data_IF_671673746434
#
_entry.id   IF_671673746434
#
_cell.length_a   1.000
_cell.length_b   1.000
_cell.length_c   1.000
_cell.angle_alpha   90.00
_cell.angle_beta   90.00
_cell.angle_gamma   90.00
#
_symmetry.space_group_name_H-M   'P 1'
#
loop_
_entity.id
_entity.type
_entity.pdbx_description
1 polymer ?
#
# COMPACT_ATOMS: atom_id res chain seq x y z
N UNK A 1 -31.09 -10.33 -13.39
CA UNK A 1 -30.23 -12.20 -12.36
C UNK A 1 -28.44 -11.41 -12.65
N UNK A 2 -28.16 -11.45 -11.07
CA UNK A 2 -26.20 -11.26 -11.10
C UNK A 2 -25.72 -12.06 -10.93
N UNK A 3 -24.90 -12.97 -11.59
CA UNK A 3 -23.86 -13.89 -11.12
C UNK A 3 -22.77 -13.42 -10.78
N UNK A 4 -22.41 -13.93 -9.52
CA UNK A 4 -21.54 -13.52 -8.54
C UNK A 4 -20.34 -14.47 -8.66
N UNK A 5 -19.03 -14.06 -9.15
CA UNK A 5 -18.06 -15.21 -9.21
C UNK A 5 -16.79 -14.84 -7.74
N UNK A 6 -16.68 -16.13 -7.02
CA UNK A 6 -15.74 -15.68 -6.06
C UNK A 6 -14.75 -17.05 -6.39
N UNK A 7 -13.33 -15.88 -6.68
CA UNK A 7 -12.23 -16.51 -7.10
C UNK A 7 -11.06 -16.15 -6.46
N UNK A 8 -10.56 -17.38 -6.49
CA UNK A 8 -9.29 -17.72 -5.09
C UNK A 8 -8.08 -18.47 -6.00
N UNK A 9 -6.98 -17.87 -5.40
CA UNK A 9 -5.62 -18.22 -6.24
C UNK A 9 -4.80 -19.33 -5.44
N UNK A 10 -4.21 -20.05 -5.38
CA UNK A 10 -4.06 -20.85 -4.64
C UNK A 10 -2.34 -21.78 -5.41
N UNK A 11 -1.66 -21.33 -4.55
CA UNK A 11 -0.03 -22.10 -5.52
C UNK A 11 -0.13 -23.58 -5.39
N UNK A 12 0.09 -24.76 -5.95
CA UNK A 12 0.50 -26.11 -5.46
C UNK A 12 1.48 -26.31 -6.37
N UNK A 13 2.32 -26.83 -5.46
CA UNK A 13 3.48 -28.13 -6.01
C UNK A 13 3.43 -29.06 -6.55
N UNK A 14 2.27 -29.95 -6.51
CA UNK A 14 2.47 -30.97 -7.49
C UNK A 14 0.49 -31.37 -7.67
N UNK A 15 0.60 -31.25 -9.18
CA UNK A 15 -0.87 -31.56 -9.62
C UNK A 15 -1.23 -32.68 -9.38
N UNK A 16 -0.64 -34.04 -9.06
CA UNK A 16 -0.83 -35.53 -9.16
C UNK A 16 -1.52 -35.58 -7.94
N UNK A 17 -1.61 -34.75 -7.01
CA UNK A 17 -2.23 -35.34 -5.81
C UNK A 17 -3.35 -34.73 -5.04
N UNK A 18 -4.31 -33.68 -6.66
CA UNK A 18 -5.37 -33.41 -6.35
C UNK A 18 -6.03 -33.47 -7.45
N UNK A 19 -5.75 -34.43 -7.94
CA UNK A 19 -6.99 -35.76 -8.84
C UNK A 19 -7.76 -36.18 -8.54
N UNK A 20 -8.30 -35.50 -7.37
CA UNK A 20 -9.89 -36.17 -6.98
C UNK A 20 -10.84 -36.96 -7.85
N UNK A 21 -11.13 -38.08 -7.47
CA UNK A 21 -12.40 -38.59 -8.44
C UNK A 21 -13.51 -37.64 -9.02
N UNK A 22 -13.27 -36.85 -8.37
CA UNK A 22 -14.72 -35.37 -8.46
C UNK A 22 -14.44 -34.38 -8.78
N UNK A 23 -13.26 -33.90 -8.87
CA UNK A 23 -12.86 -32.35 -9.45
C UNK A 23 -11.97 -32.56 -10.61
N UNK A 24 -12.48 -32.35 -12.03
CA UNK A 24 -11.58 -32.36 -13.02
C UNK A 24 -10.67 -31.29 -12.93
N UNK A 25 -9.58 -30.77 -13.17
CA UNK A 25 -9.04 -30.08 -12.76
C UNK A 25 -8.98 -29.42 -14.58
N UNK A 26 -8.98 -28.14 -15.30
CA UNK A 26 -8.45 -27.83 -16.44
C UNK A 26 -7.56 -26.77 -16.45
N UNK A 27 -6.05 -26.77 -17.83
CA UNK A 27 -5.09 -26.13 -17.40
C UNK A 27 -5.94 -24.26 -18.09
N UNK A 28 -5.17 -23.13 -17.43
CA UNK A 28 -5.63 -21.74 -16.95
C UNK A 28 -5.55 -21.74 -19.23
N UNK A 29 -4.50 -21.98 -19.90
CA UNK A 29 -4.28 -21.67 -21.29
C UNK A 29 -5.29 -22.25 -21.70
N UNK A 30 -5.80 -23.49 -21.91
CA UNK A 30 -7.49 -24.73 -22.08
C UNK A 30 -8.48 -23.49 -21.93
N UNK A 31 -8.18 -22.81 -20.85
CA UNK A 31 -9.99 -21.96 -20.70
C UNK A 31 -9.51 -20.69 -21.45
N UNK A 32 -8.46 -19.83 -21.22
CA UNK A 32 -8.57 -18.77 -22.14
C UNK A 32 -8.79 -18.89 -23.57
N UNK A 33 -8.36 -19.85 -24.25
CA UNK A 33 -8.37 -20.07 -25.36
C UNK A 33 -10.24 -20.61 -25.81
N UNK A 34 -10.82 -21.04 -24.92
CA UNK A 34 -12.42 -21.01 -25.53
C UNK A 34 -13.09 -19.78 -24.77
N UNK A 35 -14.24 -19.42 -25.75
CA UNK A 35 -15.06 -18.56 -25.55
C UNK A 35 -16.55 -19.35 -24.35
N UNK A 36 -16.22 -18.08 -23.51
CA UNK A 36 -17.36 -18.37 -22.41
C UNK A 36 -18.43 -19.06 -22.73
N UNK A 37 -19.34 -19.67 -21.97
CA UNK A 37 -20.53 -20.13 -22.12
C UNK A 37 -21.75 -18.96 -22.15
N UNK A 38 -21.30 -17.90 -21.26
CA UNK A 38 -21.98 -16.63 -20.75
C UNK A 38 -21.28 -15.57 -20.89
N UNK A 39 -21.21 -14.05 -21.15
CA UNK A 39 -21.16 -12.86 -20.56
C UNK A 39 -19.93 -12.73 -18.85
N UNK A 40 -20.79 -13.37 -18.34
CA UNK A 40 -20.23 -13.15 -17.02
C UNK A 40 -18.46 -14.19 -16.94
N UNK A 41 -18.22 -15.18 -17.05
CA UNK A 41 -17.50 -15.75 -17.75
C UNK A 41 -16.54 -15.28 -18.68
N UNK A 42 -16.79 -14.59 -19.93
CA UNK A 42 -15.80 -13.80 -20.78
C UNK A 42 -15.09 -12.48 -19.96
N UNK A 43 -15.92 -12.13 -19.04
CA UNK A 43 -15.26 -11.05 -18.33
C UNK A 43 -14.08 -11.89 -17.17
N UNK A 44 -14.52 -13.29 -16.66
CA UNK A 44 -13.50 -13.73 -15.75
C UNK A 44 -12.66 -14.06 -16.39
N UNK A 45 -12.81 -14.35 -18.05
CA UNK A 45 -11.32 -14.89 -18.46
C UNK A 45 -10.35 -13.74 -18.95
N UNK A 46 -10.97 -12.26 -19.20
CA UNK A 46 -10.80 -10.98 -19.03
C UNK A 46 -9.52 -10.76 -18.08
N UNK A 47 -10.40 -11.11 -16.63
CA UNK A 47 -9.57 -10.67 -15.99
C UNK A 47 -8.32 -11.30 -14.84
N UNK A 48 -8.87 -12.95 -15.24
CA UNK A 48 -8.29 -13.76 -14.47
C UNK A 48 -6.57 -13.37 -14.72
N UNK A 49 -6.16 -12.87 -15.57
CA UNK A 49 -4.43 -12.32 -15.50
C UNK A 49 -4.28 -11.31 -14.47
N UNK A 50 -4.82 -10.25 -14.40
CA UNK A 50 -5.33 -9.36 -13.66
C UNK A 50 -5.12 -9.62 -12.09
N UNK A 51 -5.86 -10.68 -11.89
CA UNK A 51 -6.32 -11.34 -10.80
C UNK A 51 -4.86 -12.42 -10.38
N UNK A 52 -4.61 -12.87 -11.20
CA UNK A 52 -3.29 -13.55 -10.73
C UNK A 52 -1.80 -12.57 -10.69
N UNK A 53 -1.24 -11.61 -11.70
CA UNK A 53 -0.86 -10.52 -11.48
C UNK A 53 -0.98 -10.16 -10.08
N UNK A 54 -2.18 -9.34 -9.49
CA UNK A 54 -2.29 -8.85 -8.35
C UNK A 54 -1.58 -9.78 -7.14
N UNK A 55 -2.37 -11.06 -7.00
CA UNK A 55 -1.41 -12.38 -6.35
C UNK A 55 -0.11 -12.22 -5.96
N UNK A 56 -0.08 -12.42 -6.91
CA UNK A 56 1.86 -12.52 -7.32
C UNK A 56 2.18 -10.89 -6.94
N UNK A 57 2.06 -10.15 -7.43
CA UNK A 57 2.61 -8.85 -6.74
C UNK A 57 2.26 -8.09 -5.42
N UNK A 58 1.07 -9.23 -4.70
CA UNK A 58 0.92 -8.81 -3.43
C UNK A 58 1.70 -10.16 -2.04
N UNK A 59 2.37 -10.98 -3.21
CA UNK A 59 3.31 -11.92 -2.34
C UNK A 59 4.72 -11.37 -2.21
N UNK A 60 5.22 -10.20 -2.88
CA UNK A 60 6.60 -9.91 -2.87
C UNK A 60 6.62 -9.52 -1.06
N UNK A 61 8.10 -10.34 -0.52
CA UNK A 61 8.27 -9.61 0.79
C UNK A 61 8.94 -8.35 0.46
N UNK A 62 9.39 -7.43 1.90
CA UNK A 62 10.00 -6.50 1.97
C UNK A 62 11.62 -7.26 2.60
N UNK A 63 12.74 -6.61 1.80
CA UNK A 63 13.97 -6.96 2.29
C UNK A 63 13.64 -6.31 4.33
N UNK A 64 14.46 -6.91 5.09
CA UNK A 64 14.56 -6.65 6.34
C UNK A 64 15.23 -4.49 6.44
N UNK A 65 14.75 -3.90 7.22
CA UNK A 65 15.49 -2.37 6.94
C UNK A 65 13.98 -1.58 7.72
N UNK A 66 14.28 -0.38 7.59
CA UNK A 66 13.77 0.70 7.98
C UNK A 66 13.03 1.45 6.78
N UNK A 67 12.02 1.79 7.01
CA UNK A 67 11.04 1.70 5.58
C UNK A 67 9.96 3.48 5.76
N UNK A 68 10.22 4.33 4.89
CA UNK A 68 8.92 5.52 5.14
C UNK A 68 7.66 5.18 4.18
N UNK A 69 7.02 5.07 4.46
CA UNK A 69 5.37 4.80 3.82
C UNK A 69 4.67 6.25 3.84
N UNK A 70 4.17 5.88 2.88
CA UNK A 70 3.20 7.29 2.52
C UNK A 70 1.12 6.64 2.88
N UNK A 71 1.04 7.09 3.87
CA UNK A 71 -0.53 7.00 3.77
C UNK A 71 -1.24 8.03 3.56
N UNK A 72 -1.89 7.57 2.27
CA UNK A 72 -2.69 8.28 1.76
C UNK A 72 -4.48 7.51 1.75
N UNK A 73 -5.37 8.08 2.17
CA UNK A 73 -6.37 7.34 2.44
C UNK A 73 -7.63 8.45 1.56
N UNK A 74 -8.77 7.91 0.87
CA UNK A 74 -9.60 8.27 0.18
C UNK A 74 -11.09 7.99 1.74
N UNK A 75 -11.57 8.71 2.07
CA UNK A 75 -12.69 8.07 3.00
C UNK A 75 -13.90 8.98 2.17
N UNK A 76 -15.00 8.01 1.78
CA UNK A 76 -16.40 8.32 1.28
C UNK A 76 -17.45 8.14 2.59
N UNK A 77 -18.68 8.66 2.70
CA UNK A 77 -19.48 8.05 3.31
C UNK A 77 -19.45 6.73 3.83
N UNK A 78 -19.34 5.77 2.89
CA UNK A 78 -19.35 4.59 3.05
C UNK A 78 -18.52 3.44 2.86
N UNK A 79 -17.37 4.07 2.70
CA UNK A 79 -16.23 3.18 2.53
C UNK A 79 -14.81 4.11 2.67
N UNK A 80 -13.80 3.69 3.16
CA UNK A 80 -12.83 3.43 3.39
C UNK A 80 -11.14 3.18 2.33
N UNK A 81 -10.85 4.04 1.25
CA UNK A 81 -9.58 3.14 0.40
C UNK A 81 -8.59 3.70 0.85
N UNK A 82 -7.42 2.76 0.42
CA UNK A 82 -6.10 3.26 1.02
C UNK A 82 -5.32 3.05 -0.36
N UNK A 83 -4.64 4.02 -0.78
CA UNK A 83 -3.71 4.36 -1.72
C UNK A 83 -2.45 3.56 -1.60
N UNK A 84 -2.65 2.23 -2.49
CA UNK A 84 -1.66 1.99 -2.71
C UNK A 84 -0.73 0.82 -4.00
N UNK A 85 0.14 0.76 -4.73
CA UNK A 85 1.48 0.61 -5.51
C UNK A 85 0.52 -0.83 -6.40
N UNK A 86 0.57 -0.39 -7.09
CA UNK A 86 0.28 -1.79 -8.12
C UNK A 86 1.33 -2.82 -8.87
N UNK A 87 2.28 -2.07 -8.08
CA UNK A 87 3.36 -3.37 -8.11
C UNK A 87 3.63 -4.48 -7.06
N UNK A 88 3.17 -3.26 -5.77
CA UNK A 88 3.07 -4.15 -4.57
C UNK A 88 2.01 -3.85 -3.81
N UNK A 89 0.74 -4.12 -4.16
CA UNK A 89 -0.60 -3.71 -3.59
C UNK A 89 -0.71 -4.05 -2.00
N UNK A 90 0.47 -5.15 -1.22
CA UNK A 90 -0.30 -5.48 -0.25
C UNK A 90 0.71 -4.33 0.85
N UNK A 91 1.14 -3.72 0.21
CA UNK A 91 2.05 -2.28 1.14
C UNK A 91 1.51 -1.12 0.94
N UNK A 92 1.81 -0.14 1.07
CA UNK A 92 1.59 1.62 1.03
C UNK A 92 3.03 1.77 0.19
N UNK A 93 2.91 2.83 -0.82
CA UNK A 93 4.17 3.47 -1.05
C UNK A 93 5.21 3.55 -0.12
N UNK A 94 6.40 3.36 -0.47
CA UNK A 94 7.27 3.46 0.25
C UNK A 94 9.07 3.70 -0.32
N UNK A 95 9.87 4.26 0.49
CA UNK A 95 11.11 4.49 0.37
C UNK A 95 12.15 3.53 1.35
N UNK A 96 13.08 2.95 1.09
CA UNK A 96 13.75 2.39 1.96
C UNK A 96 14.91 3.35 2.66
N UNK A 97 14.96 3.54 3.85
CA UNK A 97 15.74 4.32 4.54
C UNK A 97 17.13 3.67 5.02
N UNK A 98 17.38 2.52 5.89
CA UNK A 98 18.17 1.72 6.20
C UNK A 98 18.22 0.63 6.29
N UNK A 99 18.91 -0.57 6.48
CA UNK A 99 19.20 -1.74 6.50
C UNK A 99 18.76 -2.09 8.00
N UNK A 100 18.73 -1.44 8.98
CA UNK A 100 18.84 -1.38 10.51
C UNK A 100 17.19 -1.13 10.72
N UNK A 101 16.53 -1.70 10.93
CA UNK A 101 14.84 -1.12 11.40
C UNK A 101 14.44 -0.92 12.64
N UNK A 102 15.70 -1.16 13.49
CA UNK A 102 15.26 -0.34 14.79
C UNK A 102 15.43 1.27 14.90
N UNK A 103 14.58 1.95 15.29
CA UNK A 103 14.76 3.54 16.00
C UNK A 103 15.11 3.48 17.56
N UNK A 104 16.55 3.94 17.65
CA UNK A 104 16.73 4.23 18.80
C UNK A 104 16.01 5.17 19.05
N UNK A 105 15.60 5.20 21.26
CA UNK A 105 14.81 6.02 21.75
C UNK A 105 15.48 7.63 21.38
N UNK A 106 17.20 7.96 20.89
CA UNK A 106 17.21 9.22 21.28
C UNK A 106 16.78 10.02 20.16
N UNK A 107 16.79 8.92 19.06
CA UNK A 107 16.72 9.56 17.18
C UNK A 107 15.00 9.36 17.51
N UNK A 108 14.17 9.07 18.32
CA UNK A 108 12.69 8.93 18.07
C UNK A 108 12.33 10.05 19.12
N UNK A 109 12.94 10.45 19.95
CA UNK A 109 12.60 11.59 20.80
C UNK A 109 12.71 13.03 20.51
N UNK A 110 14.04 12.67 19.57
CA UNK A 110 14.16 14.11 18.63
C UNK A 110 13.27 14.52 17.87
N UNK A 111 12.91 13.40 16.96
CA UNK A 111 12.17 13.82 15.68
C UNK A 111 10.49 14.06 16.04
N UNK A 112 9.96 13.74 17.66
CA UNK A 112 9.05 14.46 18.52
C UNK A 112 9.43 15.71 19.08
N UNK A 113 10.79 16.27 19.47
CA UNK A 113 10.68 17.30 19.73
C UNK A 113 11.15 18.79 18.61
N UNK A 114 11.53 17.77 16.97
CA UNK A 114 11.34 19.34 16.38
C UNK A 114 9.99 20.06 16.09
N UNK A 115 8.96 19.81 16.72
CA UNK A 115 7.70 19.87 16.91
C UNK A 115 7.44 21.58 17.87
N UNK A 116 8.24 21.36 18.71
CA UNK A 116 8.32 22.00 20.33
C UNK A 116 9.39 22.49 20.01
N UNK A 117 9.43 23.77 19.46
CA UNK A 117 11.07 24.11 19.30
C UNK A 117 11.78 24.67 19.96
N UNK A 118 12.19 23.34 20.52
CA UNK A 118 13.50 22.82 21.45
C UNK A 118 15.00 23.37 21.18
N UNK A 119 15.73 24.45 21.63
CA UNK A 119 16.67 24.89 21.32
C UNK A 119 17.63 23.91 21.70
N UNK A 120 17.67 22.29 21.84
CA UNK A 120 18.59 21.39 21.98
C UNK A 120 19.14 21.35 20.57
N UNK A 121 20.91 21.04 20.62
CA UNK A 121 21.53 21.10 19.53
C UNK A 121 21.64 19.43 19.19
N UNK A 122 21.02 18.76 18.19
CA UNK A 122 20.79 17.06 17.72
C UNK A 122 22.70 17.14 17.73
N UNK A 123 22.50 15.34 18.87
CA UNK A 123 23.62 14.47 18.15
C UNK A 123 23.93 14.25 16.44
N UNK A 124 25.25 13.99 15.96
CA UNK A 124 25.24 13.58 14.93
C UNK A 124 24.46 12.20 14.19
N UNK A 125 24.05 11.69 15.06
CA UNK A 125 22.99 10.10 14.72
C UNK A 125 21.61 10.75 14.85
N UNK A 126 21.38 11.55 15.17
CA UNK A 126 19.76 12.10 15.19
C UNK A 126 20.07 13.00 14.23
N UNK A 127 20.71 13.91 13.66
CA UNK A 127 20.73 14.85 12.31
C UNK A 127 20.97 13.44 10.86
N UNK A 128 21.64 12.70 11.15
CA UNK A 128 21.76 11.46 10.15
C UNK A 128 20.59 11.16 9.61
N UNK A 129 19.99 10.43 10.99
CA UNK A 129 18.57 10.55 10.81
C UNK A 129 17.31 10.78 10.38
N UNK A 130 17.28 12.02 11.07
CA UNK A 130 16.47 13.01 10.45
C UNK A 130 17.09 13.19 9.05
N UNK A 131 17.96 13.67 8.40
CA UNK A 131 18.54 13.89 6.91
C UNK A 131 17.77 12.26 6.26
N UNK A 132 17.89 11.32 6.63
CA UNK A 132 17.51 10.30 6.10
C UNK A 132 16.17 10.44 6.01
N UNK A 133 15.67 10.50 7.09
CA UNK A 133 13.71 10.84 6.53
C UNK A 133 13.50 11.70 6.09
N UNK A 134 14.29 13.15 5.85
CA UNK A 134 13.73 13.96 4.84
C UNK A 134 14.26 13.57 3.70
N UNK A 135 15.24 13.22 3.23
CA UNK A 135 15.15 12.79 1.85
C UNK A 135 14.58 11.43 1.37
N UNK A 136 14.06 10.31 2.35
CA UNK A 136 13.27 9.58 1.71
C UNK A 136 11.32 10.21 1.58
N UNK A 137 11.08 11.14 2.47
CA UNK A 137 10.00 11.65 2.20
C UNK A 137 10.63 13.01 0.73
N UNK A 138 11.49 13.36 0.43
CA UNK A 138 11.33 14.08 -0.56
C UNK A 138 11.14 12.79 -1.75
N UNK A 139 12.14 11.90 -1.84
CA UNK A 139 11.69 10.60 -2.56
C UNK A 139 10.55 10.23 -3.05
N UNK A 140 9.36 10.15 -1.59
CA UNK A 140 8.48 9.70 -1.78
C UNK A 140 7.86 10.21 -2.70
N UNK A 141 7.20 11.62 -1.94
CA UNK A 141 6.56 12.62 -2.95
C UNK A 141 6.80 13.00 -4.10
N UNK A 142 8.22 12.78 -5.29
CA UNK A 142 8.49 13.24 -6.04
C UNK A 142 8.07 11.95 -7.24
N UNK A 143 8.33 10.36 -6.08
CA UNK A 143 7.63 9.38 -7.13
C UNK A 143 6.53 8.88 -6.83
N UNK A 144 5.14 9.48 -6.32
CA UNK A 144 4.45 9.80 -6.56
C UNK A 144 3.60 11.28 -6.99
N UNK A 145 4.61 12.02 -7.87
CA UNK A 145 3.97 13.02 -8.20
C UNK A 145 3.35 14.47 -7.68
N UNK A 146 3.38 14.69 -6.60
CA UNK A 146 2.98 15.55 -5.11
C UNK A 146 3.96 16.35 -5.32
N UNK A 147 3.83 17.81 -5.50
CA UNK A 147 3.72 18.97 -5.46
C UNK A 147 4.82 19.39 -4.33
N UNK A 148 6.17 19.61 -5.12
CA UNK A 148 7.37 19.80 -3.91
C UNK A 148 6.85 20.87 -2.77
N UNK A 149 6.28 21.90 -3.17
CA UNK A 149 5.69 23.10 -2.22
C UNK A 149 4.74 22.23 -1.24
N UNK A 150 4.28 21.58 -1.46
CA UNK A 150 3.48 20.26 -0.23
C UNK A 150 4.34 19.77 0.50
N UNK A 151 5.35 19.92 0.72
CA UNK A 151 6.03 18.73 1.46
C UNK A 151 6.28 19.24 2.63
N UNK A 152 6.38 20.77 3.01
CA UNK A 152 6.29 21.10 4.61
C UNK A 152 4.81 20.68 5.46
N UNK A 153 3.66 20.44 4.28
CA UNK A 153 2.54 20.56 5.15
C UNK A 153 2.24 18.58 4.92
N UNK A 154 3.37 17.96 4.37
CA UNK A 154 3.13 16.49 5.01
C UNK A 154 3.53 16.06 6.56
N UNK A 155 2.83 15.02 7.25
CA UNK A 155 2.96 15.18 8.84
C UNK A 155 3.61 13.78 8.83
N UNK A 156 4.66 13.79 9.51
CA UNK A 156 5.14 12.34 9.81
C UNK A 156 4.38 12.03 11.13
N UNK A 157 4.26 11.09 11.39
CA UNK A 157 3.46 10.16 12.29
C UNK A 157 4.34 9.82 13.32
N UNK A 158 4.44 9.96 14.51
CA UNK A 158 5.42 9.96 15.82
C UNK A 158 4.93 9.81 17.05
N UNK A 159 3.64 8.84 16.99
CA UNK A 159 3.33 8.22 17.86
C UNK A 159 3.80 6.64 18.28
N UNK A 160 4.60 5.72 17.36
CA UNK A 160 4.88 4.71 17.21
C UNK A 160 5.59 4.41 15.89
N UNK A 161 6.49 3.54 16.23
CA UNK A 161 7.67 3.01 14.83
C UNK A 161 6.45 1.46 14.80
N UNK A 162 6.16 0.93 13.54
CA UNK A 162 5.26 0.20 13.41
C UNK A 162 6.32 -1.18 13.25
N UNK A 163 6.51 -2.31 13.19
CA UNK A 163 6.92 -3.87 13.15
C UNK A 163 6.13 -4.38 11.77
N UNK A 164 6.29 -4.65 10.78
CA UNK A 164 4.94 -5.55 9.91
C UNK A 164 5.51 -6.86 9.84
N UNK A 165 6.79 -7.58 9.66
CA UNK A 165 7.70 -8.79 10.51
C UNK A 165 9.09 -8.95 10.73
N UNK A 166 9.23 -9.82 11.59
CA UNK A 166 10.51 -9.96 11.85
C UNK A 166 11.77 -9.02 11.25
N UNK A 167 12.01 -7.87 11.63
CA UNK A 167 13.13 -7.17 10.99
C UNK A 167 12.62 -6.20 9.80
N UNK A 168 11.79 -6.02 9.65
CA UNK A 168 10.97 -4.71 8.88
C UNK A 168 10.08 -4.16 9.65
N UNK A 169 10.69 -2.47 9.80
CA UNK A 169 10.40 -1.54 10.77
C UNK A 169 9.78 -0.39 9.40
N UNK A 170 8.77 0.52 9.94
CA UNK A 170 7.89 1.65 8.96
C UNK A 170 7.79 2.83 9.87
N UNK A 171 8.13 3.86 8.95
CA UNK A 171 7.41 5.14 9.86
C UNK A 171 6.27 5.62 9.23
N UNK A 172 5.32 6.07 9.32
CA UNK A 172 4.54 6.90 8.30
C UNK A 172 4.33 8.44 8.10
N UNK A 173 4.22 8.47 6.77
CA UNK A 173 4.28 10.08 6.15
C UNK A 173 2.80 9.71 5.81
N UNK A 174 1.76 11.50 6.32
CA UNK A 174 0.55 11.58 6.07
C UNK A 174 0.21 12.43 4.87
N UNK A 175 -0.57 12.66 4.28
CA UNK A 175 -1.01 13.93 3.76
C UNK A 175 -1.35 14.73 4.82
N UNK A 176 -1.93 16.02 4.44
CA UNK A 176 -2.68 17.04 5.35
C UNK A 176 -3.96 16.49 5.68
N UNK A 177 -4.57 17.08 6.34
CA UNK A 177 -5.52 15.91 7.06
C UNK A 177 -6.91 16.67 6.06
N UNK A 178 -6.70 17.65 5.40
CA UNK A 178 -8.01 18.27 4.19
C UNK A 178 -7.80 17.48 2.73
N UNK A 179 -6.74 17.00 2.92
CA UNK A 179 -6.66 15.64 1.83
C UNK A 179 -7.17 14.45 2.33
N UNK A 180 -7.52 14.25 3.08
CA UNK A 180 -7.75 13.11 3.93
C UNK A 180 -9.07 12.60 3.57
N UNK A 181 -9.92 13.55 3.44
CA UNK A 181 -11.85 13.67 3.43
C UNK A 181 -12.09 14.25 2.52
N UNK A 182 -12.22 14.17 1.32
CA UNK A 182 -12.59 14.26 -0.06
C UNK A 182 -13.95 14.95 -0.64
N UNK A 183 -14.67 16.10 0.30
CA UNK A 183 -15.77 16.52 0.48
C UNK A 183 -16.56 16.03 -1.30
N UNK A 184 -17.39 16.21 -1.35
CA UNK A 184 -18.20 15.40 -2.51
C UNK A 184 -18.41 16.53 -3.74
N UNK A 185 -17.86 18.16 -3.48
CA UNK A 185 -17.20 18.62 -4.43
C UNK A 185 -15.98 18.08 -5.43
N UNK A 186 -15.34 17.44 -4.85
CA UNK A 186 -13.94 16.67 -5.71
C UNK A 186 -14.47 15.49 -6.61
N UNK A 187 -14.23 15.69 -8.03
CA UNK A 187 -15.28 14.48 -8.49
C UNK A 187 -14.00 13.10 -8.39
N UNK A 188 -14.20 12.05 -7.46
CA UNK A 188 -14.09 11.01 -7.50
C UNK A 188 -12.97 10.05 -8.58
N UNK A 189 -13.72 10.31 -9.49
CA UNK A 189 -13.30 9.61 -10.45
C UNK A 189 -11.88 10.16 -11.08
N UNK A 190 -11.48 11.78 -10.87
CA UNK A 190 -10.67 12.35 -11.08
C UNK A 190 -9.30 12.45 -10.33
N UNK A 191 -9.46 11.86 -9.11
CA UNK A 191 -8.21 11.52 -7.88
C UNK A 191 -8.33 10.02 -8.14
N UNK A 192 -9.18 9.15 -8.35
CA UNK A 192 -8.54 7.61 -8.86
C UNK A 192 -7.58 8.05 -10.69
N UNK A 193 -8.38 8.29 -11.09
CA UNK A 193 -7.23 8.72 -12.31
C UNK A 193 -6.15 9.13 -12.31
N UNK A 194 -5.64 10.03 -11.24
CA UNK A 194 -4.47 10.33 -11.14
C UNK A 194 -3.66 9.54 -9.98
N UNK A 195 -4.03 8.74 -9.43
CA UNK A 195 -3.71 7.66 -8.68
C UNK A 195 -2.77 6.67 -9.37
N UNK A 196 -3.93 6.47 -10.37
CA UNK A 196 -3.46 5.20 -11.76
C UNK A 196 -2.48 5.79 -12.69
N UNK A 197 -2.23 6.96 -12.78
CA UNK A 197 -1.33 7.38 -13.49
C UNK A 197 0.42 7.32 -12.94
N UNK A 198 -0.17 7.55 -11.37
CA UNK A 198 1.41 7.45 -10.19
C UNK A 198 1.50 6.10 -10.18
N UNK A 199 0.86 4.77 -10.89
CA UNK A 199 1.16 3.41 -10.69
C UNK A 199 0.53 3.12 -9.70
N UNK A 200 -0.52 4.04 -8.80
CA UNK A 200 -0.88 3.40 -8.01
C UNK A 200 -2.71 3.49 -7.84
N UNK A 201 -3.31 2.25 -6.80
CA UNK A 201 -4.64 2.13 -6.92
C UNK A 201 -5.10 2.25 -5.63
N UNK A 202 -6.59 2.70 -5.30
CA UNK A 202 -7.51 2.53 -4.34
C UNK A 202 -7.90 0.84 -4.16
N UNK A 203 -7.35 0.72 -2.93
CA UNK A 203 -8.37 -0.72 -2.30
C UNK A 203 -8.70 -0.45 -1.06
N UNK A 204 -10.38 -0.76 -0.92
CA UNK A 204 -11.46 -0.62 0.10
C UNK A 204 -10.49 -1.09 1.01
N UNK A 205 -10.29 -0.76 2.39
CA UNK A 205 -10.24 -1.21 3.66
C UNK A 205 -11.98 -1.50 4.50
N UNK A 206 -11.65 -2.99 4.62
CA UNK A 206 -12.68 -2.96 5.25
C UNK A 206 -13.04 -2.51 6.83
N UNK A 207 -13.71 -1.62 6.84
CA UNK A 207 -14.11 -0.68 8.33
C UNK A 207 -14.99 -1.77 9.07
N UNK A 208 -13.87 -2.37 9.86
CA UNK A 208 -14.30 -2.66 11.28
C UNK A 208 -14.77 -1.95 12.17
N UNK A 209 -16.00 -2.22 12.72
CA UNK A 209 -16.95 -0.89 13.78
C UNK A 209 -15.99 -2.27 15.09
N UNK A 210 -15.15 -1.09 15.68
CA UNK A 210 -15.01 -1.19 17.16
C UNK A 210 -15.90 -2.00 18.20
N UNK A 211 -16.00 -2.87 18.26
CA UNK A 211 -17.10 -3.45 19.24
C UNK A 211 -16.55 -2.59 20.26
N UNK A 212 -17.20 -1.55 20.87
CA UNK A 212 -17.21 -1.19 21.73
C UNK A 212 -17.42 -1.65 23.20
#
# INVERSE_FOLDING_TARGET
EGTVFIVTVRFVDDLQLIQGLTVHWNTLSKMLCKRGPSAAVDVLYKEILNVLNFFESSQIPLRKGLYLCYLKLHSTINTIRVVVPHNVPSMLPYVFIRENGHVSREEWEWLRLLTINASIKPLPAQRDFYNAIVSAASLLIRDLDIDSDLMPLQRLYRLQVFELNFGVSFILLLPRIEDVCTAPSYSWTEIESNDSKRGCSSLPMPVFEMST
#
